data_IF_888972188226
#
_entry.id   IF_888972188226
#
_cell.length_a   1.000
_cell.length_b   1.000
_cell.length_c   1.000
_cell.angle_alpha   90.00
_cell.angle_beta   90.00
_cell.angle_gamma   90.00
#
_symmetry.space_group_name_H-M   'P 1'
#
loop_
_entity.id
_entity.type
_entity.pdbx_description
1 polymer ?
#
# COMPACT_ATOMS: atom_id res chain seq x y z
N UNK A 1 -31.36 38.47 -4.97
CA UNK A 1 -30.61 36.86 -5.20
C UNK A 1 -31.35 36.31 -3.84
N UNK A 2 -32.66 35.31 -3.65
CA UNK A 2 -33.35 34.80 -2.58
C UNK A 2 -32.65 32.93 -2.08
N UNK A 3 -32.63 33.10 -0.75
CA UNK A 3 -31.97 31.43 -0.34
C UNK A 3 -32.10 31.23 -0.55
N UNK A 4 -33.84 30.46 -1.60
CA UNK A 4 -33.56 29.85 -2.33
C UNK A 4 -32.79 29.34 -3.18
N UNK A 5 -32.35 30.42 -4.34
CA UNK A 5 -31.46 30.08 -5.50
C UNK A 5 -30.07 29.82 -5.14
N UNK A 6 -29.42 30.28 -3.84
CA UNK A 6 -28.23 30.06 -3.44
C UNK A 6 -28.60 28.35 -2.51
N UNK A 7 -29.43 28.00 -2.34
CA UNK A 7 -29.30 26.43 -2.02
C UNK A 7 -29.30 25.49 -3.34
N UNK A 8 -30.01 26.09 -4.33
CA UNK A 8 -30.24 25.38 -5.26
C UNK A 8 -28.80 24.79 -6.10
N UNK A 9 -28.22 26.79 -6.53
CA UNK A 9 -26.99 26.69 -7.10
C UNK A 9 -25.83 25.45 -5.91
N UNK A 10 -25.65 25.31 -4.96
CA UNK A 10 -25.00 24.33 -3.72
C UNK A 10 -25.30 23.15 -4.01
N UNK A 11 -26.32 22.58 -4.36
CA UNK A 11 -26.88 21.18 -5.03
C UNK A 11 -26.26 20.75 -6.02
N UNK A 12 -26.85 21.68 -7.03
CA UNK A 12 -26.09 21.55 -8.63
C UNK A 12 -24.34 21.23 -8.04
N UNK A 13 -23.96 22.45 -7.54
CA UNK A 13 -22.33 22.04 -7.79
C UNK A 13 -22.10 20.69 -7.02
N UNK A 14 -22.39 20.36 -5.99
CA UNK A 14 -22.76 19.02 -5.21
C UNK A 14 -22.29 17.94 -5.71
N UNK A 15 -23.71 17.89 -6.37
CA UNK A 15 -23.91 16.45 -7.37
C UNK A 15 -23.47 16.83 -8.66
N UNK A 16 -22.85 17.59 -9.37
CA UNK A 16 -21.40 17.71 -10.38
C UNK A 16 -20.36 17.15 -9.59
N UNK A 17 -20.28 17.55 -8.55
CA UNK A 17 -18.61 17.03 -7.90
C UNK A 17 -18.60 15.58 -7.78
N UNK A 18 -19.72 15.10 -7.10
CA UNK A 18 -20.56 13.80 -7.09
C UNK A 18 -19.76 12.75 -8.12
N UNK A 19 -20.17 13.45 -9.26
CA UNK A 19 -20.40 12.73 -11.00
C UNK A 19 -19.12 12.81 -11.50
N UNK A 20 -18.59 13.59 -11.07
CA UNK A 20 -17.05 14.06 -12.40
C UNK A 20 -16.13 13.65 -10.96
N UNK A 21 -15.71 13.40 -9.95
CA UNK A 21 -14.74 13.01 -9.48
C UNK A 21 -14.87 11.49 -9.57
N UNK A 22 -15.32 10.49 -9.35
CA UNK A 22 -15.08 9.41 -9.68
C UNK A 22 -13.59 8.96 -11.15
N UNK A 23 -14.26 9.91 -12.08
CA UNK A 23 -13.66 10.00 -13.73
C UNK A 23 -12.78 10.60 -13.72
N UNK A 24 -12.18 11.04 -12.70
CA UNK A 24 -10.53 11.82 -12.34
C UNK A 24 -9.17 10.95 -12.55
N UNK A 25 -9.70 9.08 -12.94
CA UNK A 25 -9.07 8.37 -13.12
C UNK A 25 -8.32 8.40 -14.46
N UNK A 26 -8.85 9.19 -15.43
CA UNK A 26 -8.52 9.60 -16.89
C UNK A 26 -7.51 10.57 -16.76
N UNK A 27 -7.89 11.39 -16.52
CA UNK A 27 -6.12 11.74 -15.88
C UNK A 27 -5.26 11.24 -15.13
N UNK A 28 -5.48 10.31 -14.42
CA UNK A 28 -4.28 9.21 -14.20
C UNK A 28 -3.76 8.16 -14.71
N UNK A 29 -2.36 8.30 -15.36
CA UNK A 29 -1.49 7.89 -16.13
C UNK A 29 -1.15 6.62 -16.21
N UNK A 30 -1.23 6.35 -14.58
CA UNK A 30 -0.61 5.18 -14.25
C UNK A 30 -1.02 3.73 -13.95
N UNK A 31 -0.91 2.28 -14.37
CA UNK A 31 -1.53 1.62 -13.89
C UNK A 31 -2.42 1.73 -12.27
N UNK A 32 -3.42 1.84 -12.31
CA UNK A 32 -4.18 2.88 -11.32
C UNK A 32 -4.76 1.19 -10.41
N UNK A 33 -4.56 0.60 -10.74
CA UNK A 33 -5.06 -0.82 -10.39
C UNK A 33 -4.07 -1.68 -9.21
N UNK A 34 -2.78 -1.10 -9.77
CA UNK A 34 -1.39 -1.72 -8.95
C UNK A 34 -1.18 -1.01 -8.25
N UNK A 35 -0.92 0.86 -8.23
CA UNK A 35 -0.30 1.77 -7.76
C UNK A 35 -1.64 2.58 -6.63
N UNK A 36 -2.72 2.15 -7.06
CA UNK A 36 -3.87 2.23 -5.92
C UNK A 36 -4.28 3.78 -5.62
N UNK A 37 -3.21 4.48 -6.74
CA UNK A 37 -3.12 5.78 -6.63
C UNK A 37 -4.71 6.75 -7.41
N UNK A 38 -5.29 7.38 -6.37
CA UNK A 38 -6.88 7.84 -6.58
C UNK A 38 -8.09 6.30 -6.80
N UNK A 39 -7.78 5.24 -6.14
CA UNK A 39 -8.49 4.37 -6.27
C UNK A 39 -9.97 4.73 -5.51
N UNK A 40 -9.36 5.30 -4.00
CA UNK A 40 -10.32 6.09 -2.92
C UNK A 40 -11.58 6.73 -3.54
N UNK A 41 -13.22 6.01 -3.67
CA UNK A 41 -14.13 6.61 -4.33
C UNK A 41 -13.87 6.63 -5.95
N UNK A 42 -13.47 6.04 -6.55
CA UNK A 42 -13.46 5.66 -7.77
C UNK A 42 -14.29 4.51 -8.28
N UNK A 43 -15.16 4.51 -9.24
CA UNK A 43 -15.84 3.68 -9.23
C UNK A 43 -15.03 2.09 -9.88
N UNK A 44 -14.05 2.19 -9.80
CA UNK A 44 -13.35 1.08 -10.18
C UNK A 44 -12.55 -0.17 -9.27
N UNK A 45 -12.80 0.52 -8.15
CA UNK A 45 -12.86 -0.39 -6.69
C UNK A 45 -13.75 -1.44 -6.75
N UNK A 46 -14.82 -1.66 -6.99
CA UNK A 46 -15.43 -2.34 -6.99
C UNK A 46 -15.56 -3.94 -8.11
N UNK A 47 -14.37 -3.40 -8.97
CA UNK A 47 -14.02 -4.57 -10.08
C UNK A 47 -12.64 -4.65 -9.57
N UNK A 48 -12.07 -4.87 -8.64
CA UNK A 48 -10.63 -4.74 -8.15
C UNK A 48 -10.32 -5.84 -7.14
N UNK A 49 -9.80 -7.27 -7.62
CA UNK A 49 -9.70 -8.56 -6.78
C UNK A 49 -7.95 -8.67 -6.18
N UNK A 50 -7.35 -8.05 -5.43
CA UNK A 50 -5.64 -8.51 -4.95
C UNK A 50 -5.68 -9.17 -3.79
N UNK A 51 -5.32 -10.32 -4.54
CA UNK A 51 -4.44 -11.58 -3.28
C UNK A 51 -2.98 -11.12 -3.41
N UNK A 52 -2.04 -11.59 -2.58
CA UNK A 52 -0.66 -11.07 -2.25
C UNK A 52 -0.26 -12.17 -1.31
N UNK A 53 0.94 -12.14 -1.42
CA UNK A 53 1.90 -13.36 -0.42
C UNK A 53 3.18 -12.13 -0.37
N UNK A 54 3.54 -11.66 1.14
CA UNK A 54 4.41 -11.06 1.30
C UNK A 54 5.61 -11.51 2.80
N UNK A 55 6.46 -12.01 2.40
CA UNK A 55 7.15 -11.93 3.42
C UNK A 55 8.71 -11.01 3.86
N UNK A 56 9.14 -11.11 4.61
CA UNK A 56 10.61 -10.07 5.59
C UNK A 56 11.63 -10.89 5.31
N UNK A 57 12.48 -10.14 4.67
CA UNK A 57 14.05 -10.53 4.72
C UNK A 57 14.28 -9.37 5.50
N UNK A 58 15.05 -9.65 6.84
CA UNK A 58 16.16 -8.93 7.62
C UNK A 58 17.25 -9.33 7.90
N UNK A 59 18.10 -8.22 7.58
CA UNK A 59 19.78 -8.09 7.80
C UNK A 59 20.30 -7.49 8.36
N UNK A 60 20.76 -7.84 9.45
CA UNK A 60 22.05 -7.40 10.39
C UNK A 60 22.73 -6.82 9.15
N UNK A 61 23.46 -5.42 9.60
CA UNK A 61 24.14 -4.53 8.75
C UNK A 61 25.68 -4.63 9.38
N UNK A 62 25.95 -5.36 10.87
CA UNK A 62 27.57 -5.54 11.32
C UNK A 62 27.96 -6.86 10.97
N UNK A 63 26.96 -7.64 10.65
CA UNK A 63 27.15 -9.28 10.47
C UNK A 63 26.92 -9.69 9.55
N UNK A 64 25.72 -9.33 8.55
CA UNK A 64 25.67 -9.55 6.91
C UNK A 64 24.55 -10.45 7.23
N UNK A 65 24.13 -11.29 7.99
CA UNK A 65 23.46 -12.35 8.25
C UNK A 65 22.13 -12.05 8.26
N UNK A 66 21.75 -12.85 7.51
CA UNK A 66 20.12 -12.70 6.88
C UNK A 66 19.12 -13.92 7.51
N UNK A 67 17.66 -13.28 7.47
CA UNK A 67 16.55 -14.26 8.11
C UNK A 67 15.37 -13.72 7.40
N UNK A 68 14.70 -14.43 7.53
CA UNK A 68 13.18 -14.46 6.91
C UNK A 68 12.35 -14.45 7.74
N UNK A 69 11.40 -13.26 8.13
CA UNK A 69 10.07 -13.43 9.01
C UNK A 69 8.55 -13.68 8.40
N UNK A 70 8.04 -14.13 8.57
CA UNK A 70 6.77 -14.63 8.73
C UNK A 70 5.67 -13.98 8.90
N UNK A 71 4.74 -13.15 8.28
CA UNK A 71 3.87 -12.04 9.33
C UNK A 71 3.08 -12.83 9.82
N UNK A 72 2.67 -14.13 9.84
CA UNK A 72 1.89 -15.11 10.32
C UNK A 72 2.28 -15.68 11.93
N UNK A 73 3.60 -15.36 11.81
CA UNK A 73 3.98 -15.34 13.52
C UNK A 73 3.87 -13.78 14.70
N UNK A 74 2.97 -12.85 14.11
CA UNK A 74 2.97 -11.62 14.73
C UNK A 74 1.65 -10.94 14.42
N UNK A 75 0.90 -11.40 12.93
CA UNK A 75 -0.48 -11.33 12.76
C UNK A 75 -1.25 -12.46 12.42
N UNK A 76 -2.88 -11.87 12.82
CA UNK A 76 -4.01 -12.81 13.17
C UNK A 76 -3.92 -12.84 11.01
N UNK A 77 -4.49 -14.12 10.88
CA UNK A 77 -4.68 -14.29 9.39
C UNK A 77 -5.55 -13.49 8.56
N UNK A 78 -6.32 -12.72 9.08
CA UNK A 78 -7.36 -11.30 8.61
C UNK A 78 -6.09 -10.33 8.12
N UNK A 79 -5.34 -10.25 9.56
CA UNK A 79 -4.02 -8.78 9.14
C UNK A 79 -3.03 -9.27 8.02
N UNK A 80 -2.71 -10.85 8.44
CA UNK A 80 -1.55 -10.54 7.17
C UNK A 80 -2.25 -10.82 5.80
N UNK A 81 -3.52 -11.50 5.85
CA UNK A 81 -3.78 -11.66 4.39
C UNK A 81 -4.24 -10.17 4.12
N UNK A 82 -4.37 -9.15 4.69
CA UNK A 82 -4.72 -7.75 4.18
C UNK A 82 -3.71 -6.97 4.33
N UNK A 83 -2.72 -7.32 5.42
CA UNK A 83 -1.16 -6.65 4.49
C UNK A 83 -0.58 -6.70 3.36
N UNK A 84 -0.62 -8.02 2.99
CA UNK A 84 0.17 -8.64 2.14
C UNK A 84 0.04 -8.53 0.59
N UNK A 85 -0.84 -7.23 0.69
CA UNK A 85 -1.11 -6.55 -0.88
C UNK A 85 -1.51 -5.03 -0.64
N UNK A 86 -1.70 -4.54 0.77
CA UNK A 86 -1.44 -3.34 0.82
C UNK A 86 -0.58 -2.68 1.01
N UNK A 87 0.16 -1.62 -0.08
CA UNK A 87 1.88 -0.82 0.43
C UNK A 87 1.65 -0.46 1.90
N UNK A 88 0.80 0.34 2.12
CA UNK A 88 0.54 1.09 3.26
C UNK A 88 1.16 -0.01 4.86
N UNK A 89 0.09 -0.80 4.58
CA UNK A 89 0.67 -2.07 6.14
C UNK A 89 1.59 -2.57 5.63
N UNK A 90 2.10 -2.70 4.42
CA UNK A 90 3.68 -3.72 4.29
C UNK A 90 4.57 -2.64 5.22
N UNK A 91 4.25 -1.81 4.67
CA UNK A 91 5.20 -0.75 5.23
C UNK A 91 5.17 -0.49 6.88
N UNK A 92 4.41 -0.26 7.36
CA UNK A 92 3.73 -0.52 8.67
C UNK A 92 4.64 -1.54 9.31
N UNK A 93 3.89 -2.56 8.99
CA UNK A 93 4.94 -4.17 9.35
C UNK A 93 6.54 -3.92 9.08
N UNK A 94 6.79 -3.50 8.63
CA UNK A 94 8.42 -3.44 8.20
C UNK A 94 8.52 -2.30 9.67
N UNK A 95 8.18 -0.87 9.83
CA UNK A 95 8.77 -0.27 10.92
C UNK A 95 8.25 -1.06 12.42
N UNK A 96 7.60 -1.64 12.22
CA UNK A 96 7.10 -2.37 13.51
C UNK A 96 8.03 -3.74 13.79
N UNK A 97 8.68 -4.59 12.96
CA UNK A 97 9.77 -4.79 12.88
C UNK A 97 11.07 -4.54 13.41
N UNK A 98 11.34 -3.02 13.12
CA UNK A 98 12.10 -2.36 13.12
C UNK A 98 12.68 -2.03 14.61
N UNK A 99 11.80 -1.79 14.74
CA UNK A 99 11.32 -0.78 16.00
C UNK A 99 11.78 -2.12 17.04
N UNK A 100 11.23 -3.63 16.90
CA UNK A 100 11.10 -4.36 17.76
C UNK A 100 12.37 -5.46 17.94
N UNK A 101 13.30 -5.26 16.71
CA UNK A 101 14.85 -5.65 16.65
C UNK A 101 15.98 -4.42 17.30
N UNK A 102 15.12 -3.19 17.23
CA UNK A 102 15.75 -2.08 17.68
C UNK A 102 16.03 -2.17 19.39
N UNK A 103 14.75 -2.60 19.83
CA UNK A 103 14.35 -2.76 21.32
C UNK A 103 15.18 -4.11 21.94
N UNK A 104 14.87 -4.55 21.21
CA UNK A 104 15.10 -6.05 21.62
C UNK A 104 16.46 -6.41 21.57
N UNK A 105 17.64 -6.05 20.74
CA UNK A 105 18.56 -6.64 20.39
C UNK A 105 19.48 -5.26 20.03
N UNK A 106 19.18 -4.45 20.05
CA UNK A 106 20.52 -2.86 19.43
C UNK A 106 20.96 -3.02 17.79
N UNK A 107 20.21 -3.80 17.33
CA UNK A 107 20.78 -4.15 15.86
C UNK A 107 20.52 -3.29 14.91
N UNK A 108 21.68 -2.54 14.34
CA UNK A 108 21.52 -2.26 12.84
C UNK A 108 21.40 -2.71 11.89
N UNK A 109 19.82 -2.42 11.46
CA UNK A 109 19.32 -3.95 10.18
C UNK A 109 18.61 -2.88 8.95
N UNK A 110 18.33 -3.71 8.37
CA UNK A 110 17.72 -3.38 7.05
C UNK A 110 16.30 -4.20 6.86
N UNK A 111 15.40 -4.12 6.49
CA UNK A 111 14.07 -4.92 6.08
C UNK A 111 13.43 -4.88 4.51
N UNK A 112 13.73 -5.65 4.05
CA UNK A 112 13.46 -5.82 2.37
C UNK A 112 11.74 -6.74 2.55
N UNK A 113 11.24 -6.46 1.39
CA UNK A 113 9.92 -7.11 1.28
C UNK A 113 10.30 -7.70 0.48
N UNK A 114 9.74 -9.45 0.49
CA UNK A 114 9.10 -10.29 -0.66
C UNK A 114 8.06 -10.31 -1.35
N UNK A 115 7.08 -9.50 -1.87
CA UNK A 115 6.08 -8.85 -2.38
C UNK A 115 5.37 -9.65 -3.54
N UNK A 116 4.63 -10.55 -3.33
CA UNK A 116 4.00 -11.23 -5.23
C UNK A 116 2.52 -10.84 -4.70
N UNK A 117 2.35 -9.94 -5.78
CA UNK A 117 0.96 -9.92 -5.98
C UNK A 117 -0.03 -10.30 -6.99
N UNK A 118 -1.23 -11.00 -6.76
CA UNK A 118 -2.31 -10.99 -7.75
C UNK A 118 -3.38 -10.05 -8.47
N UNK A 119 -3.48 -9.70 -9.35
CA UNK A 119 -5.00 -8.51 -9.71
C UNK A 119 -5.67 -9.46 -10.61
N UNK A 120 -6.86 -9.48 -10.14
CA UNK A 120 -8.46 -10.23 -11.14
C UNK A 120 -7.65 -11.51 -11.81
N UNK A 121 -7.10 -12.34 -10.97
CA UNK A 121 -6.82 -13.59 -10.95
C UNK A 121 -5.56 -13.93 -12.18
N UNK A 122 -5.13 -13.08 -12.20
CA UNK A 122 -3.60 -13.09 -13.40
C UNK A 122 -2.39 -13.41 -12.57
N UNK A 123 -1.64 -14.25 -13.65
CA UNK A 123 -0.19 -14.32 -12.64
C UNK A 123 0.41 -13.63 -11.62
N UNK A 124 0.93 -13.76 -10.56
CA UNK A 124 1.31 -12.96 -9.42
C UNK A 124 2.47 -12.57 -9.72
N UNK A 125 2.79 -11.11 -9.57
CA UNK A 125 3.92 -10.59 -9.83
C UNK A 125 4.40 -9.86 -8.73
N UNK A 126 5.76 -9.73 -8.84
CA UNK A 126 6.79 -8.86 -7.73
C UNK A 126 5.84 -7.76 -7.26
N UNK A 127 5.60 -7.53 -6.56
CA UNK A 127 4.27 -5.87 -6.20
C UNK A 127 5.40 -4.68 -5.10
N UNK A 128 6.32 -5.27 -4.56
CA UNK A 128 6.82 -3.91 -4.15
C UNK A 128 8.86 -4.33 -4.70
N UNK A 129 9.60 -3.15 -5.19
CA UNK A 129 10.66 -3.07 -5.60
C UNK A 129 11.46 -4.36 -4.11
N UNK A 130 12.08 -5.30 -4.18
CA UNK A 130 12.59 -6.10 -3.07
C UNK A 130 14.24 -6.13 -2.67
N UNK A 131 14.58 -4.76 -3.76
CA UNK A 131 15.71 -3.79 -2.97
C UNK A 131 15.60 -2.96 -2.33
N UNK A 132 14.83 -2.45 -2.22
CA UNK A 132 14.07 -1.36 -1.67
C UNK A 132 14.12 -1.34 0.02
N UNK A 133 15.77 -0.77 0.70
CA UNK A 133 15.00 -0.67 2.97
C UNK A 133 13.71 -0.09 3.04
N UNK A 134 12.66 -0.58 3.33
CA UNK A 134 11.55 -0.37 3.85
C UNK A 134 11.88 0.38 4.66
N UNK A 135 13.02 0.10 6.07
CA UNK A 135 13.29 1.44 7.53
C UNK A 135 13.84 2.77 6.56
N UNK A 136 14.58 2.75 5.36
CA UNK A 136 14.87 3.63 4.95
C UNK A 136 13.87 4.84 4.57
N UNK A 137 12.34 4.60 4.59
CA UNK A 137 11.79 5.07 3.85
C UNK A 137 10.75 6.23 4.98
N UNK A 138 11.05 7.53 4.94
CA UNK A 138 10.68 8.45 5.69
C UNK A 138 8.85 8.73 6.06
N UNK A 139 8.60 8.08 5.27
CA UNK A 139 6.60 8.28 5.05
C UNK A 139 6.30 7.36 4.31
N UNK A 140 5.07 7.26 4.63
CA UNK A 140 4.23 6.25 4.09
C UNK A 140 3.92 6.18 2.68
N UNK A 141 3.77 7.63 2.27
CA UNK A 141 3.49 7.52 0.89
C UNK A 141 4.94 6.96 -0.44
N UNK A 142 6.12 7.25 0.54
CA UNK A 142 7.25 6.83 -0.60
C UNK A 142 6.98 5.89 -0.90
N UNK A 143 6.38 4.32 -0.18
CA UNK A 143 6.48 3.73 -0.59
C UNK A 143 5.49 2.99 -1.93
N UNK A 144 4.67 4.27 -2.24
CA UNK A 144 3.92 3.87 -3.42
C UNK A 144 5.00 4.45 -4.95
N UNK A 145 6.21 5.01 -4.95
CA UNK A 145 6.67 4.87 -6.04
C UNK A 145 7.69 3.77 -5.79
N UNK A 146 7.48 2.60 -5.40
CA UNK A 146 8.48 1.44 -5.21
C UNK A 146 7.54 0.33 -5.49
N UNK A 147 6.45 0.96 -5.83
CA UNK A 147 5.68 -0.04 -6.52
C UNK A 147 5.91 -1.05 -8.48
N UNK A 148 5.88 -2.25 -8.54
CA UNK A 148 5.92 -2.52 -9.58
C UNK A 148 4.85 -3.21 -10.41
N UNK A 149 4.65 -3.20 -11.79
CA UNK A 149 3.37 -3.11 -12.21
C UNK A 149 3.23 -5.06 -13.10
#
# INVERSE_FOLDING_TARGET
MTLYSKLQLQNCVFFIFQFTFPFRHHVLTDNLLWTENGLRFAWHVMIMEKNGHTDFTVVNNNTQKKFTVYPSQYLTTIQEKQMSFQPDMIWQFAQHLGEKYRNNKGLNISIYANSKVSLNGRASKTYIDPKVDLLTLESVDEIYNHIQP
#
